data_IF_124680039334
#
_entry.id   IF_124680039334
#
_cell.length_a   1.000
_cell.length_b   1.000
_cell.length_c   1.000
_cell.angle_alpha   90.00
_cell.angle_beta   90.00
_cell.angle_gamma   90.00
#
_symmetry.space_group_name_H-M   'P 1'
#
loop_
_entity.id
_entity.type
_entity.pdbx_description
1 polymer ?
#
# COMPACT_ATOMS: atom_id res chain seq x y z
N UNK A 1 3.43 20.09 -70.78
CA UNK A 1 3.36 21.37 -69.97
C UNK A 1 3.66 21.01 -68.54
N UNK A 2 5.02 20.98 -68.43
CA UNK A 2 5.66 19.82 -67.17
C UNK A 2 5.52 20.85 -65.68
N UNK A 3 4.42 19.97 -65.12
CA UNK A 3 4.50 20.59 -63.31
C UNK A 3 5.62 20.15 -62.36
N UNK A 4 6.57 21.45 -62.42
CA UNK A 4 7.67 20.85 -61.23
C UNK A 4 6.79 20.59 -59.90
N UNK A 5 6.61 19.50 -59.47
CA UNK A 5 6.41 19.26 -57.55
C UNK A 5 7.48 19.65 -57.20
N UNK A 6 7.58 21.31 -56.27
CA UNK A 6 8.65 21.80 -54.93
C UNK A 6 8.70 20.21 -53.84
N UNK A 7 9.58 19.79 -53.86
CA UNK A 7 10.09 18.98 -52.35
C UNK A 7 9.99 19.60 -51.12
N UNK A 8 9.35 19.92 -50.58
CA UNK A 8 9.50 20.90 -49.16
C UNK A 8 10.12 19.59 -48.07
N UNK A 9 11.29 19.44 -47.65
CA UNK A 9 11.62 18.84 -46.52
C UNK A 9 11.43 19.46 -44.98
N UNK A 10 10.62 18.88 -44.10
CA UNK A 10 9.85 19.26 -43.03
C UNK A 10 11.48 18.71 -42.12
N UNK A 11 12.14 20.15 -42.03
CA UNK A 11 13.37 20.53 -40.75
C UNK A 11 12.41 19.72 -39.18
N UNK A 12 13.14 19.10 -38.46
CA UNK A 12 13.01 18.36 -37.81
C UNK A 12 13.23 19.85 -36.17
N UNK A 13 12.13 19.95 -35.73
CA UNK A 13 12.10 20.51 -34.26
C UNK A 13 11.73 18.92 -33.47
N UNK A 14 12.42 19.20 -32.69
CA UNK A 14 13.05 18.46 -31.48
C UNK A 14 13.09 19.81 -30.34
N UNK A 15 11.75 19.53 -29.71
CA UNK A 15 12.31 20.24 -28.35
C UNK A 15 10.81 20.57 -27.53
N UNK A 16 11.28 19.25 -26.21
CA UNK A 16 11.11 19.65 -24.99
C UNK A 16 9.62 20.13 -24.69
N UNK A 17 8.88 18.69 -23.92
CA UNK A 17 8.12 18.77 -22.95
C UNK A 17 8.56 18.02 -21.83
N UNK A 18 9.13 18.95 -20.86
CA UNK A 18 9.41 18.43 -19.48
C UNK A 18 8.80 19.36 -18.49
N UNK A 19 8.23 18.49 -17.65
CA UNK A 19 7.89 18.66 -16.40
C UNK A 19 6.35 18.90 -15.85
N UNK A 20 5.36 18.52 -15.93
CA UNK A 20 4.09 18.81 -14.90
C UNK A 20 4.13 17.90 -13.89
N UNK A 21 4.68 17.20 -12.96
CA UNK A 21 4.55 16.76 -12.05
C UNK A 21 5.55 17.10 -10.85
N UNK A 22 4.92 18.36 -10.23
CA UNK A 22 5.54 18.91 -8.84
C UNK A 22 3.99 19.26 -8.12
N UNK A 23 3.26 18.51 -8.11
CA UNK A 23 2.32 19.30 -6.73
C UNK A 23 1.97 18.01 -5.90
N UNK A 24 2.57 17.53 -4.80
CA UNK A 24 2.63 16.90 -3.97
C UNK A 24 1.45 17.58 -3.25
N UNK A 25 0.39 17.52 -2.81
CA UNK A 25 -0.54 18.13 -2.34
C UNK A 25 -0.06 17.70 -0.65
N UNK A 26 0.47 18.86 -0.03
CA UNK A 26 0.41 18.88 1.47
C UNK A 26 -0.91 19.11 2.22
N UNK A 27 -1.34 17.97 2.19
CA UNK A 27 -2.67 17.69 2.82
C UNK A 27 -2.01 18.53 4.59
N UNK A 28 -2.65 19.71 5.07
CA UNK A 28 -2.74 19.74 5.94
C UNK A 28 -3.78 19.39 7.09
N UNK A 29 -3.09 18.29 8.31
CA UNK A 29 -3.51 18.05 9.35
C UNK A 29 -4.06 18.79 10.24
N UNK A 30 -5.23 18.87 11.36
CA UNK A 30 -5.87 19.28 12.44
C UNK A 30 -6.09 18.16 13.54
N UNK A 31 -5.64 18.41 14.41
CA UNK A 31 -5.86 17.64 15.27
C UNK A 31 -6.72 18.78 16.38
N UNK A 32 -8.12 17.79 16.80
CA UNK A 32 -9.25 18.51 17.18
C UNK A 32 -9.48 17.70 18.42
N UNK A 33 -10.12 18.45 19.76
CA UNK A 33 -10.36 17.47 21.04
C UNK A 33 -11.60 17.45 20.65
N UNK A 34 -12.60 16.19 20.75
CA UNK A 34 -13.81 16.44 21.11
C UNK A 34 -14.61 15.30 22.33
N UNK A 35 -14.96 16.04 22.93
CA UNK A 35 -15.06 14.75 24.28
C UNK A 35 -14.61 14.25 25.08
N UNK A 36 -13.32 14.84 24.66
CA UNK A 36 -11.93 14.17 25.50
C UNK A 36 -11.33 13.60 24.46
N UNK A 37 -11.45 13.18 23.52
CA UNK A 37 -11.10 12.12 21.91
C UNK A 37 -10.22 13.14 21.35
N UNK A 38 -8.94 12.78 21.13
CA UNK A 38 -8.19 13.68 20.33
C UNK A 38 -8.41 12.98 18.57
N UNK A 39 -8.83 13.88 17.86
CA UNK A 39 -9.36 13.32 16.22
C UNK A 39 -8.25 14.08 15.27
N UNK A 40 -7.81 13.28 14.36
CA UNK A 40 -7.35 14.14 13.46
C UNK A 40 -8.21 14.13 12.21
N UNK A 41 -8.43 15.54 11.17
CA UNK A 41 -8.98 15.89 10.13
C UNK A 41 -8.33 16.78 9.57
N UNK A 42 -8.90 16.75 7.80
CA UNK A 42 -8.17 17.60 7.12
C UNK A 42 -8.96 18.64 6.76
N UNK A 43 -9.99 18.94 7.42
CA UNK A 43 -11.17 20.15 7.70
C UNK A 43 -10.57 21.22 8.68
N UNK A 44 -10.04 22.50 8.88
CA UNK A 44 -10.04 23.13 9.41
C UNK A 44 -11.28 23.60 10.14
N UNK A 45 -11.15 23.53 11.62
CA UNK A 45 -12.77 24.23 11.93
C UNK A 45 -12.06 24.80 13.58
N UNK A 46 -12.83 25.60 14.27
CA UNK A 46 -12.40 26.53 15.28
C UNK A 46 -12.03 26.28 16.66
N UNK A 47 -11.88 25.03 16.70
CA UNK A 47 -11.77 23.67 18.51
C UNK A 47 -10.98 22.85 17.46
N UNK A 48 -10.11 23.25 15.90
CA UNK A 48 -8.70 22.70 16.11
C UNK A 48 -7.73 23.32 16.05
N UNK A 49 -6.60 22.44 15.72
CA UNK A 49 -5.21 22.98 15.95
C UNK A 49 -4.36 22.64 15.13
N UNK A 50 -3.66 22.72 14.91
CA UNK A 50 -2.25 22.66 13.72
C UNK A 50 -1.66 21.93 14.78
N UNK A 51 -1.50 20.02 14.36
CA UNK A 51 -0.70 19.09 15.04
C UNK A 51 0.96 19.26 15.25
N UNK A 52 1.91 18.91 16.43
CA UNK A 52 2.72 19.13 16.37
C UNK A 52 3.77 18.05 15.44
N UNK A 53 3.55 17.94 14.07
CA UNK A 53 3.98 16.74 13.84
C UNK A 53 5.50 17.36 13.47
N UNK A 54 6.61 15.91 13.78
CA UNK A 54 7.41 15.89 13.24
C UNK A 54 7.51 15.85 11.53
N UNK A 55 8.25 16.54 10.71
CA UNK A 55 8.55 16.60 9.27
C UNK A 55 8.47 15.01 9.17
N UNK A 56 7.51 14.44 8.66
CA UNK A 56 8.27 12.93 7.90
C UNK A 56 9.33 13.05 6.77
N UNK A 57 10.22 12.41 7.06
CA UNK A 57 11.34 12.77 6.07
C UNK A 57 10.87 12.48 4.82
N UNK A 58 11.30 13.28 3.47
CA UNK A 58 11.17 13.25 2.40
C UNK A 58 12.26 11.96 1.88
N UNK A 59 11.53 10.40 1.31
CA UNK A 59 11.77 9.73 1.05
C UNK A 59 12.92 10.07 -0.01
N UNK A 60 14.20 10.43 -0.06
CA UNK A 60 14.78 10.31 -1.13
C UNK A 60 15.31 9.14 -1.83
N UNK A 61 15.00 9.17 -3.62
CA UNK A 61 15.47 7.83 -4.32
C UNK A 61 17.05 7.59 -4.59
N UNK A 62 17.99 8.18 -3.56
CA UNK A 62 19.20 7.83 -3.95
C UNK A 62 19.88 5.97 -3.71
N UNK A 63 20.06 5.63 -4.62
CA UNK A 63 20.96 4.70 -4.72
C UNK A 63 21.93 4.30 -3.44
N UNK A 64 21.72 3.09 -2.65
CA UNK A 64 22.53 3.06 -1.32
C UNK A 64 23.48 2.54 -2.11
N UNK A 65 25.59 3.12 -1.60
CA UNK A 65 25.91 2.17 -2.33
C UNK A 65 26.52 0.84 -1.24
N UNK A 66 26.92 -0.16 -1.79
CA UNK A 66 27.24 -1.13 -0.74
C UNK A 66 28.62 -0.61 0.02
N UNK A 67 28.12 -0.27 1.49
CA UNK A 67 29.92 -0.27 1.80
C UNK A 67 30.25 -1.72 2.53
N UNK A 68 31.75 -1.90 1.77
CA UNK A 68 32.10 -2.90 2.35
C UNK A 68 32.20 -2.92 3.54
N UNK A 69 32.16 -4.05 4.12
CA UNK A 69 32.26 -4.20 5.46
C UNK A 69 33.98 -4.88 5.59
N UNK A 70 34.51 -3.93 6.33
CA UNK A 70 35.88 -4.08 6.76
C UNK A 70 35.35 -4.76 8.26
N UNK A 71 35.71 -6.29 8.63
CA UNK A 71 35.26 -6.46 10.37
C UNK A 71 36.21 -5.81 11.54
N UNK A 72 35.25 -5.05 12.01
CA UNK A 72 35.82 -4.84 13.30
C UNK A 72 36.81 -5.43 14.55
N UNK A 73 37.73 -5.10 14.78
CA UNK A 73 38.50 -5.56 15.93
C UNK A 73 37.42 -5.47 17.08
N UNK A 74 37.91 -6.78 18.08
CA UNK A 74 37.15 -6.32 19.13
C UNK A 74 37.88 -5.47 20.71
N UNK A 75 36.76 -4.43 20.61
CA UNK A 75 37.16 -3.05 22.16
C UNK A 75 36.86 -4.11 23.35
N UNK A 76 38.22 -4.18 24.00
CA UNK A 76 37.61 -4.16 25.42
C UNK A 76 36.63 -3.34 26.33
N UNK A 77 36.28 -3.71 27.53
CA UNK A 77 35.26 -3.30 28.23
C UNK A 77 35.76 -1.80 28.59
N UNK A 78 34.68 -0.69 28.58
CA UNK A 78 35.10 0.35 29.20
C UNK A 78 33.27 0.79 30.01
N UNK A 79 33.04 0.55 31.61
CA UNK A 79 32.08 0.54 32.77
C UNK A 79 31.93 2.15 32.16
N UNK A 80 30.57 2.55 31.91
CA UNK A 80 29.99 3.77 31.96
C UNK A 80 29.14 3.77 32.53
N UNK A 81 29.28 4.62 33.83
CA UNK A 81 28.16 4.98 34.92
C UNK A 81 26.45 5.35 34.11
N UNK A 82 25.52 4.37 34.71
CA UNK A 82 24.61 4.65 34.57
C UNK A 82 23.56 5.84 35.69
N UNK A 83 23.49 6.80 35.22
CA UNK A 83 22.75 7.95 36.16
C UNK A 83 21.57 7.42 36.22
N UNK A 84 20.83 6.71 37.26
CA UNK A 84 19.84 6.40 37.70
C UNK A 84 18.37 7.79 37.41
N UNK A 85 17.72 6.98 36.32
CA UNK A 85 16.70 8.03 35.92
C UNK A 85 15.78 7.59 37.10
N UNK A 86 14.57 8.69 37.51
CA UNK A 86 13.23 8.37 38.33
C UNK A 86 12.45 6.99 37.21
N UNK A 87 12.65 5.62 38.01
CA UNK A 87 11.18 4.92 37.83
C UNK A 87 9.96 6.00 38.24
N UNK A 88 9.45 5.96 37.19
CA UNK A 88 7.80 6.30 37.43
C UNK A 88 7.06 5.13 37.39
N UNK A 89 6.64 4.53 38.54
CA UNK A 89 6.20 3.43 38.84
C UNK A 89 4.55 3.86 37.95
N UNK A 90 4.31 2.97 36.79
CA UNK A 90 3.14 3.15 35.98
C UNK A 90 2.10 2.29 36.71
N UNK A 91 0.83 3.00 37.01
CA UNK A 91 -0.38 2.42 37.80
C UNK A 91 -0.30 0.68 36.56
N UNK A 92 -0.41 -0.29 37.45
CA UNK A 92 -1.07 -1.02 36.75
C UNK A 92 -1.75 -1.33 36.03
N UNK A 93 -1.64 -1.36 34.48
CA UNK A 93 -2.55 -1.75 33.75
C UNK A 93 -3.92 -2.15 34.32
N UNK A 94 -4.89 -1.61 34.16
CA UNK A 94 -6.21 -2.62 33.90
C UNK A 94 -6.12 -3.05 32.73
N UNK A 95 -5.89 -4.24 33.07
CA UNK A 95 -6.34 -5.38 31.91
C UNK A 95 -7.77 -5.09 31.43
N UNK A 96 -7.83 -4.23 30.68
CA UNK A 96 -9.00 -3.86 29.58
C UNK A 96 -8.67 -5.67 28.86
N UNK A 97 -10.27 -6.36 29.08
CA UNK A 97 -10.53 -7.51 28.56
C UNK A 97 -10.93 -6.45 26.77
N UNK A 98 -9.34 -6.76 26.48
CA UNK A 98 -9.63 -7.09 24.90
C UNK A 98 -10.12 -8.77 25.19
N UNK A 99 -11.59 -8.75 24.74
CA UNK A 99 -11.80 -9.50 24.08
C UNK A 99 -11.09 -10.08 22.47
N UNK A 100 -9.89 -10.12 22.67
CA UNK A 100 -8.79 -10.07 21.33
C UNK A 100 -9.44 -11.92 20.61
N UNK A 101 -10.25 -12.14 19.49
CA UNK A 101 -10.62 -13.05 19.15
C UNK A 101 -9.48 -14.32 19.10
N UNK A 102 -9.44 -15.01 20.18
CA UNK A 102 -8.27 -16.38 19.96
C UNK A 102 -8.04 -16.31 18.94
N UNK A 103 -6.58 -16.58 18.35
CA UNK A 103 -6.19 -16.43 16.61
C UNK A 103 -7.10 -18.03 16.70
N UNK A 104 -7.37 -17.90 15.57
CA UNK A 104 -8.53 -19.33 15.13
C UNK A 104 -7.65 -20.13 15.14
N UNK A 105 -7.42 -21.41 15.57
CA UNK A 105 -6.82 -22.40 15.91
C UNK A 105 -7.22 -22.98 14.66
N UNK A 106 -6.24 -24.09 14.59
CA UNK A 106 -6.49 -25.05 13.08
C UNK A 106 -7.79 -25.20 12.10
N UNK A 107 -8.82 -24.93 12.51
CA UNK A 107 -10.43 -25.15 12.66
C UNK A 107 -10.76 -23.95 12.21
N UNK A 108 -10.23 -22.70 12.54
CA UNK A 108 -10.93 -21.13 11.98
C UNK A 108 -9.98 -21.15 10.92
N UNK A 109 -8.56 -21.21 10.99
CA UNK A 109 -8.07 -20.74 9.66
C UNK A 109 -8.16 -21.86 8.59
N UNK A 110 -9.10 -23.31 8.53
CA UNK A 110 -9.67 -23.78 7.41
C UNK A 110 -10.90 -23.35 7.03
N UNK A 111 -11.61 -22.56 8.38
CA UNK A 111 -13.19 -21.99 7.82
C UNK A 111 -12.76 -21.02 6.80
N UNK A 112 -12.15 -20.22 7.41
CA UNK A 112 -11.42 -18.79 6.94
C UNK A 112 -11.19 -19.16 5.39
N UNK A 113 -10.27 -20.15 4.76
CA UNK A 113 -9.83 -20.79 4.01
C UNK A 113 -10.86 -21.22 3.20
N UNK A 114 -11.63 -22.11 3.29
CA UNK A 114 -13.04 -22.12 2.75
C UNK A 114 -14.23 -21.46 2.52
N UNK A 115 -13.91 -20.31 3.18
CA UNK A 115 -15.09 -18.86 2.82
C UNK A 115 -14.68 -18.11 1.39
N UNK A 116 -12.74 -18.41 1.98
CA UNK A 116 -11.97 -17.35 0.60
C UNK A 116 -12.72 -18.33 -0.78
N UNK A 117 -12.17 -19.93 -0.45
CA UNK A 117 -12.55 -19.93 -2.07
C UNK A 117 -13.96 -20.59 -2.66
N UNK A 118 -14.94 -20.27 -1.33
CA UNK A 118 -16.08 -19.96 -2.05
C UNK A 118 -16.39 -18.74 -2.52
N UNK A 119 -15.59 -17.77 -2.13
CA UNK A 119 -15.66 -16.09 -2.36
C UNK A 119 -14.95 -16.19 -3.86
N UNK A 120 -13.73 -16.47 -4.24
CA UNK A 120 -13.19 -16.61 -5.22
C UNK A 120 -13.45 -17.49 -6.22
N UNK A 121 -14.44 -18.27 -5.86
CA UNK A 121 -15.38 -19.25 -6.91
C UNK A 121 -16.89 -18.15 -7.69
N UNK A 122 -17.37 -17.78 -6.63
CA UNK A 122 -18.53 -16.65 -6.62
C UNK A 122 -17.66 -15.62 -7.79
N UNK A 123 -16.83 -15.18 -7.18
CA UNK A 123 -15.93 -13.83 -8.44
C UNK A 123 -15.45 -14.58 -9.83
N UNK A 124 -14.86 -15.15 -9.81
CA UNK A 124 -15.25 -16.28 -10.67
C UNK A 124 -15.96 -16.11 -12.18
N UNK A 125 -17.23 -16.90 -11.27
CA UNK A 125 -18.25 -16.81 -12.43
C UNK A 125 -18.82 -15.59 -12.85
N UNK A 126 -18.52 -14.05 -11.98
CA UNK A 126 -19.38 -12.83 -12.10
C UNK A 126 -18.22 -12.26 -13.20
N UNK A 127 -17.17 -12.39 -12.92
CA UNK A 127 -15.94 -12.20 -13.65
C UNK A 127 -16.55 -12.61 -15.38
N UNK A 128 -17.09 -14.40 -15.52
CA UNK A 128 -16.99 -14.92 -16.79
C UNK A 128 -18.31 -14.44 -16.85
N UNK A 129 -19.35 -13.95 -16.42
CA UNK A 129 -20.62 -13.00 -16.73
C UNK A 129 -20.34 -12.17 -17.21
N UNK A 130 -19.49 -11.05 -16.63
CA UNK A 130 -18.94 -9.33 -17.24
C UNK A 130 -18.15 -9.78 -18.37
N UNK A 131 -17.55 -10.45 -18.86
CA UNK A 131 -16.92 -10.55 -20.16
C UNK A 131 -17.78 -11.30 -21.15
N UNK A 132 -18.85 -12.39 -21.30
CA UNK A 132 -19.84 -12.43 -22.20
C UNK A 132 -20.44 -10.68 -22.27
N UNK A 133 -20.83 -10.09 -21.18
CA UNK A 133 -21.29 -8.42 -21.45
C UNK A 133 -20.28 -7.74 -21.79
N UNK A 134 -19.35 -7.59 -21.81
CA UNK A 134 -18.43 -6.69 -22.14
C UNK A 134 -18.33 -7.19 -23.25
N UNK A 135 -17.94 -8.68 -24.07
CA UNK A 135 -17.59 -8.95 -25.21
C UNK A 135 -19.19 -7.94 -26.66
N UNK A 136 -20.55 -8.76 -25.65
CA UNK A 136 -21.61 -8.24 -26.70
C UNK A 136 -21.37 -7.01 -26.41
N UNK A 137 -21.56 -5.82 -25.85
CA UNK A 137 -21.00 -4.40 -25.58
C UNK A 137 -19.33 -4.02 -26.81
N UNK A 138 -18.92 -5.00 -27.54
CA UNK A 138 -17.53 -5.31 -27.83
C UNK A 138 -16.45 -4.21 -27.76
N UNK A 139 -16.40 -4.00 -26.17
CA UNK A 139 -15.52 -3.28 -24.87
C UNK A 139 -14.34 -4.13 -25.07
N UNK A 140 -13.06 -4.07 -25.98
CA UNK A 140 -11.69 -4.71 -25.89
C UNK A 140 -11.15 -4.61 -24.55
N UNK A 141 -11.15 -3.36 -24.05
CA UNK A 141 -10.08 -3.25 -23.27
C UNK A 141 -10.88 -3.74 -21.84
N UNK A 142 -11.99 -3.53 -21.47
CA UNK A 142 -12.79 -4.47 -20.88
C UNK A 142 -12.81 -6.16 -20.72
N UNK A 143 -13.00 -6.57 -22.05
CA UNK A 143 -12.32 -8.14 -21.85
C UNK A 143 -11.18 -8.10 -21.18
N UNK A 144 -10.51 -7.87 -21.96
CA UNK A 144 -8.83 -8.55 -21.99
C UNK A 144 -8.74 -8.24 -19.97
N UNK A 145 -9.30 -7.14 -19.62
CA UNK A 145 -9.01 -7.10 -18.04
C UNK A 145 -9.74 -8.34 -17.39
N UNK A 146 -10.75 -8.47 -18.09
CA UNK A 146 -11.51 -9.71 -17.48
C UNK A 146 -10.74 -11.04 -17.49
N UNK A 147 -10.57 -11.18 -18.81
CA UNK A 147 -9.82 -11.93 -19.44
C UNK A 147 -8.47 -12.70 -17.76
N UNK A 148 -7.70 -11.59 -17.73
CA UNK A 148 -6.96 -11.55 -16.73
C UNK A 148 -7.00 -11.78 -15.21
N UNK A 149 -8.11 -11.28 -15.13
CA UNK A 149 -9.06 -11.14 -13.41
C UNK A 149 -9.56 -12.83 -13.25
N UNK A 150 -10.31 -13.39 -14.47
CA UNK A 150 -10.16 -14.71 -14.56
C UNK A 150 -9.14 -16.19 -14.43
N UNK A 151 -8.29 -15.33 -15.03
CA UNK A 151 -6.71 -16.47 -14.67
C UNK A 151 -5.90 -15.91 -13.33
N UNK A 152 -6.35 -14.99 -12.84
CA UNK A 152 -5.62 -14.38 -11.82
C UNK A 152 -6.51 -15.27 -10.33
N UNK A 153 -7.93 -15.29 -10.30
CA UNK A 153 -8.66 -15.80 -9.28
C UNK A 153 -8.42 -17.43 -10.08
N UNK A 154 -8.10 -18.02 -10.92
CA UNK A 154 -8.13 -19.39 -11.18
C UNK A 154 -6.50 -19.95 -10.45
N UNK A 155 -5.45 -18.71 -10.46
CA UNK A 155 -4.28 -19.53 -9.28
C UNK A 155 -4.77 -19.21 -7.99
N UNK A 156 -5.72 -18.21 -7.81
CA UNK A 156 -5.86 -17.70 -6.33
C UNK A 156 -6.97 -19.16 -5.83
N UNK A 157 -7.64 -19.88 -6.30
CA UNK A 157 -9.02 -20.76 -6.34
C UNK A 157 -7.53 -21.81 -6.26
N UNK A 158 -6.67 -22.24 -7.11
CA UNK A 158 -5.82 -23.38 -6.62
C UNK A 158 -4.93 -23.25 -5.65
N UNK A 159 -4.40 -21.90 -5.01
CA UNK A 159 -3.65 -21.89 -4.32
C UNK A 159 -4.24 -22.21 -2.60
N UNK A 160 -5.52 -21.39 -2.97
CA UNK A 160 -6.33 -21.96 -1.63
C UNK A 160 -6.90 -23.43 -1.52
N UNK A 161 -6.61 -23.94 -2.50
CA UNK A 161 -7.04 -25.59 -2.80
C UNK A 161 -5.68 -26.16 -2.27
N UNK A 162 -4.65 -26.13 -2.37
CA UNK A 162 -3.35 -26.69 -2.03
C UNK A 162 -2.93 -25.99 -0.46
N UNK A 163 -3.53 -24.69 0.09
CA UNK A 163 -3.65 -24.90 1.71
C UNK A 163 -4.43 -25.83 2.05
N UNK A 164 -5.98 -25.94 1.58
CA UNK A 164 -6.61 -26.57 2.72
C UNK A 164 -6.46 -28.30 2.18
N UNK A 165 -5.74 -28.57 1.19
CA UNK A 165 -4.70 -29.66 1.41
C UNK A 165 -3.72 -30.39 2.34
N UNK A 166 -3.18 -28.96 2.34
CA UNK A 166 -1.85 -29.36 3.84
C UNK A 166 -2.41 -28.80 5.28
N UNK A 167 -3.65 -28.72 5.64
CA UNK A 167 -4.27 -28.31 6.92
C UNK A 167 -4.46 -29.70 7.53
#
# INVERSE_FOLDING_TARGET
MQAKRKTIKPAILAATLAAAFSGAAQAKVYECNIGGTTVYTSRPSPSCRTPDLPKIGSYSSLPVSPRAYAPAAPRSGGSMKASAAPVRTAPPLQTAELNLPKPPGNGGRRSILEQELANERQALNTAQNELSVARAQKNQNRASQLTASIQDRQQNIQALQRELSRM
#
